data_IF_676649156347
#
_entry.id   IF_676649156347
#
_cell.length_a   1.000
_cell.length_b   1.000
_cell.length_c   1.000
_cell.angle_alpha   90.00
_cell.angle_beta   90.00
_cell.angle_gamma   90.00
#
_symmetry.space_group_name_H-M   'P 1'
#
loop_
_entity.id
_entity.type
_entity.pdbx_description
1 polymer ?
#
# COMPACT_ATOMS: atom_id res chain seq x y z
N UNK A 1 -1.88 1.09 0.41
CA UNK A 1 -0.68 0.33 -0.45
C UNK A 1 -1.61 0.25 -2.22
N UNK A 2 -0.27 0.27 -2.93
CA UNK A 2 -0.50 0.02 -4.56
C UNK A 2 0.22 -1.41 -4.59
N UNK A 3 -0.60 -2.18 -5.31
CA UNK A 3 -0.05 -3.88 -5.62
C UNK A 3 -0.08 -4.26 -7.04
N UNK A 4 0.78 -5.08 -7.34
CA UNK A 4 1.35 -5.08 -8.79
C UNK A 4 2.18 -6.45 -8.39
N UNK A 5 1.59 -7.13 -9.41
CA UNK A 5 2.30 -9.12 -9.42
C UNK A 5 2.33 -9.51 -10.79
N UNK A 6 1.64 -8.62 -11.54
CA UNK A 6 2.33 -9.13 -13.29
C UNK A 6 2.70 -8.27 -14.14
N UNK A 7 2.41 -8.06 -15.38
CA UNK A 7 2.69 -7.32 -16.47
C UNK A 7 2.27 -7.60 -17.51
N UNK A 8 2.45 -6.73 -18.44
CA UNK A 8 1.78 -7.33 -19.81
C UNK A 8 2.46 -7.86 -20.68
N UNK A 9 3.14 -8.77 -20.45
CA UNK A 9 3.81 -9.26 -21.05
C UNK A 9 3.11 -10.85 -21.58
N UNK A 10 3.37 -11.99 -22.23
CA UNK A 10 2.80 -13.06 -22.29
C UNK A 10 1.32 -12.83 -22.74
N UNK A 11 0.15 -13.00 -22.04
CA UNK A 11 -1.39 -12.97 -22.43
C UNK A 11 -2.09 -11.72 -21.77
N UNK A 12 -1.18 -10.84 -21.17
CA UNK A 12 -1.70 -9.80 -20.78
C UNK A 12 -1.62 -9.40 -19.00
N UNK A 13 -2.06 -8.51 -18.65
CA UNK A 13 -1.71 -8.32 -17.34
C UNK A 13 -2.06 -8.96 -16.37
N UNK A 14 -2.20 -9.24 -15.41
CA UNK A 14 -3.22 -10.02 -14.72
C UNK A 14 -2.61 -9.68 -12.75
N UNK A 15 -3.46 -9.05 -12.20
CA UNK A 15 -3.68 -8.47 -10.84
C UNK A 15 -4.86 -9.58 -10.24
N UNK A 16 -4.79 -11.08 -9.89
CA UNK A 16 -5.62 -11.64 -9.44
C UNK A 16 -6.04 -11.48 -8.27
N UNK A 17 -7.09 -11.62 -7.31
CA UNK A 17 -7.14 -11.49 -6.04
C UNK A 17 -6.42 -13.04 -5.62
N UNK A 18 -6.81 -14.01 -6.19
CA UNK A 18 -6.20 -15.32 -5.72
C UNK A 18 -4.50 -15.13 -5.16
N UNK A 19 -3.86 -14.96 -6.75
CA UNK A 19 -2.31 -15.00 -6.35
C UNK A 19 -2.07 -13.36 -5.83
N UNK A 20 -2.88 -12.27 -5.29
CA UNK A 20 -2.45 -11.42 -4.64
C UNK A 20 -2.66 -12.03 -3.24
N UNK A 21 -3.58 -12.17 -2.79
CA UNK A 21 -3.59 -12.98 -1.27
C UNK A 21 -1.97 -13.73 -1.06
N UNK A 22 -1.52 -14.69 -2.65
CA UNK A 22 -0.46 -15.71 -1.93
C UNK A 22 0.60 -14.99 -2.14
N UNK A 23 1.09 -14.06 -2.80
CA UNK A 23 1.90 -12.75 -2.62
C UNK A 23 1.77 -11.82 -1.83
N UNK A 24 0.81 -11.59 -1.34
CA UNK A 24 0.81 -10.31 -0.48
C UNK A 24 0.43 -10.88 0.83
N UNK A 25 0.30 -12.22 1.93
CA UNK A 25 -0.14 -12.57 2.77
C UNK A 25 -0.73 -11.62 3.89
N UNK A 26 -1.90 -11.49 3.71
CA UNK A 26 -2.45 -10.52 4.83
C UNK A 26 -2.51 -9.17 4.84
N UNK A 27 -2.29 -8.53 3.52
CA UNK A 27 -2.46 -7.57 3.15
C UNK A 27 -3.42 -7.30 2.72
N UNK A 28 -4.33 -7.92 2.38
CA UNK A 28 -5.93 -7.57 1.49
C UNK A 28 -6.87 -8.39 2.57
N UNK A 29 -7.99 -7.96 3.02
CA UNK A 29 -9.03 -8.34 3.65
C UNK A 29 -9.67 -9.58 2.86
N UNK A 30 -10.40 -10.64 3.77
CA UNK A 30 -11.04 -11.82 2.99
C UNK A 30 -11.82 -11.42 1.94
N UNK A 31 -12.77 -10.43 2.23
CA UNK A 31 -13.93 -9.47 1.46
C UNK A 31 -13.48 -8.06 1.26
N UNK A 32 -12.91 -7.78 0.08
CA UNK A 32 -12.68 -6.29 -0.02
C UNK A 32 -13.76 -5.75 -0.49
N UNK A 33 -13.97 -4.38 -0.41
CA UNK A 33 -15.51 -3.98 -0.84
C UNK A 33 -14.89 -3.09 -2.15
N UNK A 34 -13.89 -2.18 -2.28
CA UNK A 34 -13.46 -1.66 -3.71
C UNK A 34 -12.39 -2.04 -3.95
N UNK A 35 -12.28 -2.29 -5.60
CA UNK A 35 -11.21 -2.21 -6.50
C UNK A 35 -10.68 -1.22 -7.21
N UNK A 36 -9.47 -0.13 -6.69
CA UNK A 36 -8.72 0.92 -7.54
C UNK A 36 -7.91 0.58 -8.05
N UNK A 37 -7.75 1.19 -9.33
CA UNK A 37 -6.63 0.29 -10.51
C UNK A 37 -6.25 1.80 -11.01
N UNK A 38 -4.62 1.74 -11.48
CA UNK A 38 -3.82 2.42 -11.93
C UNK A 38 -2.79 1.84 -12.97
N UNK A 39 -2.65 2.49 -13.41
CA UNK A 39 -1.26 2.05 -14.72
C UNK A 39 -0.17 2.43 -13.87
N UNK A 40 0.98 1.64 -13.62
CA UNK A 40 2.10 1.86 -12.95
C UNK A 40 2.75 3.28 -12.89
N UNK A 41 2.17 3.96 -13.92
CA UNK A 41 2.67 5.49 -14.34
C UNK A 41 1.60 6.73 -13.64
N UNK A 42 0.60 5.82 -12.71
CA UNK A 42 -0.33 6.69 -12.44
C UNK A 42 -1.54 7.61 -12.96
N UNK A 43 -1.52 6.89 -14.33
CA UNK A 43 -2.70 7.00 -14.90
C UNK A 43 -4.39 6.32 -14.64
N UNK A 44 -5.47 6.50 -14.85
CA UNK A 44 -6.64 6.02 -15.12
C UNK A 44 -6.57 5.26 -15.93
N UNK A 45 -7.54 3.99 -15.54
CA UNK A 45 -7.77 3.13 -16.92
C UNK A 45 -8.47 3.35 -17.99
N UNK A 46 -9.40 4.54 -17.60
CA UNK A 46 -10.23 5.21 -19.00
C UNK A 46 -9.40 6.05 -19.88
N UNK A 47 -8.24 6.62 -19.29
CA UNK A 47 -7.63 6.98 -20.29
C UNK A 47 -6.37 6.56 -20.96
N UNK A 48 -6.29 4.81 -20.55
CA UNK A 48 -5.41 4.07 -21.83
C UNK A 48 -6.25 3.48 -22.76
N UNK A 49 -7.67 3.65 -23.06
CA UNK A 49 -8.25 2.59 -24.24
C UNK A 49 -8.12 1.20 -24.13
N UNK A 50 -7.60 1.05 -23.33
CA UNK A 50 -7.99 -0.56 -22.78
C UNK A 50 -9.27 -0.93 -22.69
N UNK A 51 -9.05 -2.70 -23.53
CA UNK A 51 -10.58 -3.20 -23.07
C UNK A 51 -10.06 -4.07 -21.81
N UNK A 52 -11.07 -3.29 -20.50
CA UNK A 52 -10.59 -4.33 -19.16
C UNK A 52 -11.62 -6.00 -19.41
N UNK A 53 -11.62 -6.99 -19.41
CA UNK A 53 -11.72 -8.43 -19.01
C UNK A 53 -12.58 -8.46 -17.95
N UNK A 54 -11.54 -7.77 -16.57
CA UNK A 54 -12.17 -8.11 -14.96
C UNK A 54 -11.46 -6.71 -14.32
N UNK A 55 -12.64 -6.46 -13.83
CA UNK A 55 -12.54 -5.21 -12.90
C UNK A 55 -13.42 -5.58 -11.43
N UNK A 56 -13.18 -6.21 -10.54
CA UNK A 56 -13.87 -6.32 -9.31
C UNK A 56 -13.27 -6.92 -7.95
N UNK A 57 -13.65 -6.89 -7.26
CA UNK A 57 -13.43 -7.26 -5.59
C UNK A 57 -13.49 -8.81 -5.41
N UNK A 58 -13.70 -9.51 -6.26
CA UNK A 58 -13.75 -10.80 -6.17
C UNK A 58 -12.88 -11.73 -6.79
N UNK A 59 -12.55 -11.26 -7.90
CA UNK A 59 -11.53 -11.80 -8.74
C UNK A 59 -10.24 -10.85 -8.93
N UNK A 60 -10.31 -9.68 -9.11
CA UNK A 60 -9.16 -9.09 -9.15
C UNK A 60 -8.97 -7.93 -10.03
N UNK A 61 -8.35 -7.75 -11.26
CA UNK A 61 -8.24 -7.07 -12.28
C UNK A 61 -7.37 -7.91 -13.48
N UNK A 62 -7.83 -7.81 -14.77
CA UNK A 62 -7.59 -8.84 -15.85
C UNK A 62 -7.55 -7.77 -16.78
N UNK A 63 -6.37 -7.36 -18.16
CA UNK A 63 -6.32 -7.23 -19.10
C UNK A 63 -5.83 -8.26 -19.77
N UNK A 64 -6.02 -8.56 -21.11
CA UNK A 64 -5.66 -9.38 -21.95
C UNK A 64 -5.59 -8.79 -23.20
N UNK A 65 -4.06 -8.99 -23.28
CA UNK A 65 -3.45 -8.40 -24.98
C UNK A 65 -4.08 -9.23 -26.08
N UNK A 66 -5.29 -9.97 -25.97
CA UNK A 66 -6.11 -10.77 -27.44
C UNK A 66 -7.23 -10.38 -26.95
N UNK A 67 -7.46 -9.17 -26.20
CA UNK A 67 -8.86 -8.49 -26.34
C UNK A 67 -8.65 -6.95 -26.82
N UNK A 68 -6.77 -6.53 -26.84
CA UNK A 68 -6.49 -5.16 -27.25
C UNK A 68 -6.54 -5.19 -28.94
N UNK A 69 -7.00 -4.08 -29.42
CA UNK A 69 -7.05 -3.68 -30.47
C UNK A 69 -5.55 -3.34 -31.25
N UNK A 70 -4.49 -4.95 -31.82
CA UNK A 70 -2.88 -4.18 -32.06
C UNK A 70 -1.87 -3.58 -30.96
N UNK A 71 -2.23 -3.88 -29.56
CA UNK A 71 -1.47 -3.52 -28.91
C UNK A 71 -1.64 -4.47 -27.95
N UNK A 72 -0.15 -4.24 -26.77
CA UNK A 72 -0.03 -4.91 -25.37
C UNK A 72 -1.27 -4.11 -24.72
N UNK A 73 -1.76 -4.74 -23.78
CA UNK A 73 -2.08 -4.14 -22.61
C UNK A 73 -0.86 -2.66 -21.72
N UNK A 74 -1.72 -2.01 -20.92
CA UNK A 74 -1.11 -1.38 -20.13
C UNK A 74 -0.36 -1.97 -18.69
N UNK A 75 0.54 -1.47 -18.00
CA UNK A 75 0.91 -2.32 -16.99
C UNK A 75 0.54 -1.65 -15.87
N UNK A 76 -0.31 -2.23 -15.34
CA UNK A 76 -1.39 -1.97 -14.04
C UNK A 76 -1.53 -1.93 -12.78
N UNK A 77 -1.51 -1.21 -11.49
CA UNK A 77 -1.50 -1.58 -10.26
C UNK A 77 -2.91 -1.42 -9.69
N UNK A 78 -3.18 -2.45 -8.37
CA UNK A 78 -4.33 -2.35 -7.58
C UNK A 78 -3.89 -2.55 -6.79
N UNK A 79 -5.61 -1.39 -5.96
CA UNK A 79 -5.79 -1.19 -4.69
C UNK A 79 -6.95 -2.12 -3.60
N UNK A 80 -6.71 -2.35 -2.90
CA UNK A 80 -8.30 -2.89 -2.43
C UNK A 80 -8.80 -2.07 -1.46
N UNK A 81 -10.09 -1.66 -1.00
CA UNK A 81 -10.83 -1.45 0.22
C UNK A 81 -11.27 -1.75 0.65
N UNK A 82 -10.80 -1.99 2.42
CA UNK A 82 -11.13 -3.09 3.50
C UNK A 82 -12.13 -2.57 4.37
N UNK A 83 -13.19 -3.10 5.05
CA UNK A 83 -13.97 -3.11 6.20
C UNK A 83 -13.59 -2.49 6.51
N UNK A 84 -13.27 -1.18 8.10
CA UNK A 84 -12.66 -0.96 8.76
C UNK A 84 -12.15 -1.70 9.68
N UNK A 85 -13.16 -2.74 9.91
CA UNK A 85 -12.94 -4.09 10.94
C UNK A 85 -11.42 -4.41 10.64
N UNK A 86 -11.11 -4.83 9.27
CA UNK A 86 -10.02 -5.67 9.31
C UNK A 86 -8.88 -4.58 9.52
N UNK A 87 -8.82 -3.29 9.50
CA UNK A 87 -7.60 -2.28 10.11
C UNK A 87 -7.74 -2.89 11.03
N UNK A 88 -8.70 -2.53 11.88
CA UNK A 88 -8.95 -2.81 13.86
C UNK A 88 -8.24 -4.00 13.97
N UNK A 89 -9.02 -5.08 13.42
CA UNK A 89 -8.30 -6.05 13.91
C UNK A 89 -6.63 -6.84 14.19
N UNK A 90 -6.50 -5.98 12.85
CA UNK A 90 -4.85 -6.27 12.63
C UNK A 90 -4.20 -5.47 13.69
N UNK A 91 -5.28 -4.26 14.17
CA UNK A 91 -3.88 -3.00 14.82
C UNK A 91 -3.94 -1.90 13.55
N UNK A 92 -4.66 -0.89 13.27
CA UNK A 92 -4.42 -0.32 12.65
C UNK A 92 -2.48 0.63 12.67
N UNK A 93 -1.79 0.12 14.20
CA UNK A 93 -0.52 0.60 14.53
C UNK A 93 -0.14 -0.73 14.31
N UNK A 94 1.57 -0.19 14.20
CA UNK A 94 2.62 -1.08 14.27
C UNK A 94 2.67 -0.87 15.67
N UNK A 95 3.53 -1.70 16.36
CA UNK A 95 4.34 -1.71 17.58
C UNK A 95 5.11 -0.15 17.70
N UNK A 96 5.66 0.58 18.34
CA UNK A 96 5.99 1.63 19.03
C UNK A 96 7.25 1.71 18.59
N UNK A 97 8.09 2.29 17.23
CA UNK A 97 9.19 2.49 17.25
C UNK A 97 9.94 3.35 17.65
N UNK A 98 11.44 3.06 18.43
CA UNK A 98 12.55 4.40 18.48
C UNK A 98 13.78 4.02 18.85
N UNK A 99 14.15 5.22 17.84
CA UNK A 99 15.43 4.53 16.67
C UNK A 99 16.46 5.55 16.87
N UNK A 100 15.88 6.25 17.27
CA UNK A 100 17.14 7.97 18.29
C UNK A 100 16.61 8.03 19.13
N UNK A 101 17.66 8.76 20.21
CA UNK A 101 17.77 9.71 21.42
C UNK A 101 17.78 10.61 21.09
N UNK A 102 17.24 11.69 21.83
CA UNK A 102 16.83 12.97 21.84
C UNK A 102 18.55 14.14 22.08
N UNK A 103 19.42 13.69 20.99
CA UNK A 103 20.36 13.94 21.33
C UNK A 103 21.38 14.33 20.01
N UNK A 104 22.07 15.76 20.61
CA UNK A 104 22.80 16.55 19.36
C UNK A 104 21.72 17.54 18.76
N UNK A 105 20.82 17.13 17.63
CA UNK A 105 20.41 17.91 17.16
C UNK A 105 19.17 17.48 16.77
N UNK A 106 18.75 16.67 17.58
CA UNK A 106 16.51 16.05 17.27
C UNK A 106 17.14 14.61 17.75
N UNK A 107 15.54 14.46 17.57
CA UNK A 107 15.30 13.06 18.11
C UNK A 107 14.03 12.53 16.89
N UNK A 108 14.71 11.13 15.90
CA UNK A 108 14.82 10.99 14.37
C UNK A 108 13.90 9.86 14.16
N UNK A 109 12.72 9.63 14.13
CA UNK A 109 12.19 8.18 13.74
C UNK A 109 11.74 7.99 12.24
N UNK A 110 13.17 8.95 11.25
CA UNK A 110 13.39 8.35 9.88
C UNK A 110 12.52 7.00 9.55
N UNK A 111 11.36 7.32 8.45
CA UNK A 111 11.06 6.28 7.64
C UNK A 111 11.78 5.57 7.23
N UNK A 112 12.90 5.54 6.19
CA UNK A 112 13.67 4.50 5.76
C UNK A 112 14.39 3.75 6.60
N UNK A 113 15.13 4.45 7.37
CA UNK A 113 16.02 3.99 8.59
C UNK A 113 15.16 2.80 9.57
N UNK A 114 13.94 3.11 10.00
CA UNK A 114 13.04 2.37 10.43
C UNK A 114 12.52 1.11 9.66
N UNK A 115 12.48 1.18 8.30
CA UNK A 115 12.13 0.01 7.11
C UNK A 115 13.37 -0.70 6.99
N UNK A 116 14.64 -0.31 7.34
CA UNK A 116 15.83 -0.84 7.39
C UNK A 116 16.19 -2.17 8.71
N UNK A 117 16.02 -1.10 9.93
CA UNK A 117 15.51 -1.81 10.99
C UNK A 117 14.76 -2.73 11.55
N UNK A 118 13.49 -2.66 11.28
CA UNK A 118 12.55 -3.58 11.02
C UNK A 118 12.23 -4.00 9.90
N UNK A 119 12.69 -4.84 9.56
CA UNK A 119 12.01 -5.61 8.10
C UNK A 119 11.02 -6.60 8.15
N UNK A 120 10.26 -6.14 7.07
CA UNK A 120 8.52 -6.49 7.68
C UNK A 120 7.21 -5.86 8.25
N UNK A 121 8.03 -5.08 9.68
CA UNK A 121 7.46 -4.90 10.43
C UNK A 121 6.87 -3.69 10.33
N UNK A 122 6.64 -3.17 9.28
CA UNK A 122 6.62 -1.40 8.81
C UNK A 122 6.16 -1.64 7.40
N UNK A 123 4.68 -1.48 7.29
CA UNK A 123 4.53 -1.26 5.21
C UNK A 123 5.21 -0.49 4.57
N UNK A 124 5.91 -0.72 3.15
CA UNK A 124 6.81 0.19 2.67
C UNK A 124 6.10 1.79 2.46
N UNK A 125 4.63 1.66 2.60
CA UNK A 125 3.92 2.93 2.16
C UNK A 125 2.67 3.09 3.76
N UNK A 126 3.07 3.41 5.07
CA UNK A 126 1.99 3.87 5.83
C UNK A 126 0.85 4.56 5.54
N UNK A 127 0.31 4.67 6.12
CA UNK A 127 -1.00 5.29 5.49
C UNK A 127 -1.52 6.70 6.21
N UNK A 128 -0.71 6.51 7.72
CA UNK A 128 -0.86 7.42 8.96
C UNK A 128 0.76 7.13 9.94
N UNK A 129 0.95 8.08 10.80
CA UNK A 129 1.60 8.37 11.57
C UNK A 129 1.22 8.46 12.86
N UNK A 130 1.30 7.48 14.25
CA UNK A 130 0.93 8.47 15.06
C UNK A 130 2.54 8.46 16.42
N UNK A 131 2.55 9.30 17.11
CA UNK A 131 3.72 9.93 17.33
C UNK A 131 3.46 10.03 19.25
N UNK A 132 4.14 9.92 20.30
CA UNK A 132 4.12 9.77 21.33
C UNK A 132 5.70 10.11 21.85
N UNK A 133 6.05 10.28 23.33
CA UNK A 133 7.35 10.31 23.88
C UNK A 133 7.48 8.76 24.76
N UNK A 134 8.89 8.19 24.69
CA UNK A 134 8.38 6.61 25.72
C UNK A 134 7.79 6.95 26.92
N UNK A 135 7.44 7.97 27.28
CA UNK A 135 6.98 7.97 28.76
C UNK A 135 5.23 8.18 28.70
N UNK A 136 4.98 7.74 26.86
CA UNK A 136 3.63 7.92 26.71
C UNK A 136 2.60 9.17 26.05
N UNK A 137 3.70 10.02 26.35
CA UNK A 137 2.94 11.40 26.34
C UNK A 137 2.95 11.87 24.83
N UNK A 138 1.61 12.59 24.64
CA UNK A 138 1.05 12.91 23.26
C UNK A 138 2.32 14.23 22.75
N UNK A 139 2.47 14.32 21.69
CA UNK A 139 3.04 15.53 20.94
C UNK A 139 2.84 16.96 21.40
N UNK A 140 1.34 17.33 21.46
CA UNK A 140 0.71 18.53 21.91
C UNK A 140 1.25 18.60 23.77
N UNK A 141 1.14 17.66 24.64
CA UNK A 141 1.62 17.54 25.83
C UNK A 141 3.13 18.12 26.32
N UNK A 142 3.74 18.13 25.01
CA UNK A 142 5.59 18.29 25.24
C UNK A 142 6.17 19.92 25.51
N UNK A 143 4.78 20.60 24.61
CA UNK A 143 5.41 22.15 24.30
C UNK A 143 6.40 21.23 23.03
N UNK A 144 6.49 20.74 22.66
CA UNK A 144 7.80 20.57 21.20
C UNK A 144 7.80 21.17 20.24
N UNK A 145 8.26 21.75 19.32
CA UNK A 145 8.29 21.88 17.88
C UNK A 145 9.11 20.92 16.81
N UNK A 146 7.82 20.23 16.12
CA UNK A 146 8.12 19.20 15.32
C UNK A 146 8.37 19.40 14.04
N UNK A 147 9.19 19.37 13.28
CA UNK A 147 9.81 19.90 12.13
C UNK A 147 9.02 19.28 11.03
N UNK A 148 8.77 17.80 11.02
CA UNK A 148 8.32 17.18 9.66
C UNK A 148 6.93 15.97 10.32
N UNK A 149 6.14 15.96 9.50
CA UNK A 149 5.31 14.56 9.54
C UNK A 149 5.55 14.40 8.16
N UNK A 150 5.84 13.23 7.77
CA UNK A 150 6.24 12.71 5.97
C UNK A 150 5.38 11.48 5.81
#
# INVERSE_FOLDING_TARGET
>A
FKILIDNPSGTGDWETLEDLYLKHPGEICEYPLEIDVLTTSGGSVASTGDTIAISDTSTGFVCKNADQNGHLCEDYKVRFRCPEEFCESKGCWTEWFDRDNPSGKGDWENLELLLQENPGKICEYPLQIEVQTTSGNSVASTGNVITAYV
#
